data_IF_721459846414
#
_entry.id   IF_721459846414
#
_cell.length_a   1.000
_cell.length_b   1.000
_cell.length_c   1.000
_cell.angle_alpha   90.00
_cell.angle_beta   90.00
_cell.angle_gamma   90.00
#
_symmetry.space_group_name_H-M   'P 1'
#
loop_
_entity.id
_entity.type
_entity.pdbx_description
1 polymer ?
#
# COMPACT_ATOMS: atom_id res chain seq x y z
N UNK A 1 -1.75 13.35 -4.03
CA UNK A 1 -1.05 14.05 -2.80
C UNK A 1 -0.62 12.54 -2.30
N UNK A 2 -1.10 11.79 -2.23
CA UNK A 2 -0.54 10.30 -1.31
C UNK A 2 0.77 9.87 -1.95
N UNK A 3 0.74 9.54 -3.26
CA UNK A 3 2.13 9.42 -4.13
C UNK A 3 3.17 10.47 -3.87
N UNK A 4 2.95 11.81 -3.77
CA UNK A 4 3.81 12.77 -3.58
C UNK A 4 3.93 12.41 -1.60
N UNK A 5 3.40 12.23 -1.17
CA UNK A 5 3.97 11.97 0.18
C UNK A 5 4.87 10.85 0.10
N UNK A 6 4.37 9.97 0.22
CA UNK A 6 4.58 8.56 -0.03
C UNK A 6 6.19 8.93 -0.16
N UNK A 7 6.44 9.32 -1.82
CA UNK A 7 7.72 9.72 -2.35
C UNK A 7 8.58 10.80 -1.65
N UNK A 8 7.84 11.27 -0.82
CA UNK A 8 9.01 12.33 0.51
C UNK A 8 9.63 11.44 1.54
N UNK A 9 9.07 10.47 2.15
CA UNK A 9 9.38 9.73 3.14
C UNK A 9 10.10 9.07 2.87
N UNK A 10 11.50 8.45 4.05
CA UNK A 10 12.38 7.92 3.87
C UNK A 10 11.34 6.38 4.54
N UNK A 11 12.07 5.81 3.60
CA UNK A 11 11.24 3.87 4.07
C UNK A 11 12.34 3.68 5.51
N UNK A 12 11.95 2.70 6.45
CA UNK A 12 12.04 2.55 7.69
C UNK A 12 12.79 0.84 7.74
N UNK A 13 14.23 0.82 7.79
CA UNK A 13 14.87 -0.22 7.31
C UNK A 13 14.10 -1.49 8.12
N UNK A 14 13.41 -1.34 9.52
CA UNK A 14 12.81 -2.55 9.84
C UNK A 14 11.07 -2.76 8.94
N UNK A 15 11.41 -2.21 8.06
CA UNK A 15 9.83 -2.51 6.55
C UNK A 15 8.37 -2.54 7.79
N UNK A 16 8.50 -1.16 8.72
CA UNK A 16 7.34 -0.70 9.09
C UNK A 16 7.51 0.73 9.96
N UNK A 17 6.93 1.12 10.25
CA UNK A 17 7.18 2.72 11.17
C UNK A 17 7.51 3.80 10.87
N UNK A 18 7.26 3.54 8.84
CA UNK A 18 7.18 4.93 8.88
C UNK A 18 6.17 5.81 8.67
N UNK A 19 5.44 5.66 8.79
CA UNK A 19 3.88 6.49 9.46
C UNK A 19 4.52 7.63 10.34
N UNK A 20 5.42 6.92 11.39
CA UNK A 20 5.92 7.70 12.35
C UNK A 20 6.46 9.58 11.97
N UNK A 21 7.31 9.32 10.61
CA UNK A 21 7.58 10.29 10.10
C UNK A 21 6.52 11.23 9.69
N UNK A 22 5.26 11.10 9.71
CA UNK A 22 3.96 11.95 9.79
C UNK A 22 3.69 12.54 10.59
N UNK A 23 3.96 12.12 11.62
CA UNK A 23 3.74 12.59 13.44
C UNK A 23 2.44 11.67 13.62
N UNK A 24 2.21 10.43 12.80
CA UNK A 24 1.34 9.55 13.59
C UNK A 24 1.85 8.92 14.35
N UNK A 25 1.16 8.34 15.89
CA UNK A 25 1.45 7.30 16.79
C UNK A 25 2.08 5.95 16.22
N UNK A 26 3.35 4.85 17.21
CA UNK A 26 2.97 4.29 16.90
C UNK A 26 2.17 2.85 16.96
N UNK A 27 1.78 1.96 15.89
CA UNK A 27 0.41 1.62 15.76
C UNK A 27 0.87 0.41 17.10
N UNK A 28 -0.68 0.52 17.74
CA UNK A 28 -0.80 0.28 18.74
C UNK A 28 -0.96 -1.49 19.15
N UNK A 29 -1.49 -1.99 18.11
CA UNK A 29 -1.51 -3.26 17.81
C UNK A 29 -0.23 -3.98 18.28
N UNK A 30 1.43 -3.24 17.41
CA UNK A 30 2.45 -3.69 17.68
C UNK A 30 2.62 -3.56 19.28
N UNK A 31 2.65 -2.57 19.70
CA UNK A 31 3.09 -1.95 21.16
C UNK A 31 2.01 -3.02 21.90
N UNK A 32 0.90 -3.66 21.84
CA UNK A 32 -0.21 -4.45 22.90
C UNK A 32 0.69 -5.63 22.62
N UNK A 33 0.44 -6.32 21.63
CA UNK A 33 0.46 -7.37 21.66
C UNK A 33 1.98 -8.07 20.09
N UNK A 34 3.09 -7.23 19.73
CA UNK A 34 4.18 -7.34 19.67
C UNK A 34 3.85 -8.40 17.80
N UNK A 35 3.00 -8.06 17.38
CA UNK A 35 2.49 -8.37 16.31
C UNK A 35 2.22 -7.30 15.11
N UNK A 36 2.37 -7.75 13.52
CA UNK A 36 2.17 -6.79 12.82
C UNK A 36 0.64 -6.77 12.58
N UNK A 37 -0.27 -5.89 12.93
CA UNK A 37 -1.69 -5.51 11.79
C UNK A 37 -1.54 -5.55 10.48
N UNK A 38 -2.88 -6.07 9.93
CA UNK A 38 -2.59 -6.41 8.47
C UNK A 38 -2.47 -5.28 7.23
N UNK A 39 -2.33 -3.86 8.05
CA UNK A 39 -2.03 -2.56 7.81
C UNK A 39 -0.61 -2.45 7.98
N UNK A 40 0.34 -3.12 9.15
CA UNK A 40 1.60 -2.58 9.12
C UNK A 40 2.46 -2.73 8.19
N UNK A 41 3.43 -1.75 7.66
CA UNK A 41 4.34 -1.83 7.15
C UNK A 41 4.21 -1.21 5.40
N UNK A 42 2.53 -0.84 5.47
CA UNK A 42 1.98 -0.35 3.97
C UNK A 42 2.45 1.12 3.71
N UNK A 43 2.75 2.07 4.64
CA UNK A 43 3.29 3.38 4.47
C UNK A 43 4.94 2.92 4.03
N UNK A 44 5.88 1.96 4.43
CA UNK A 44 6.74 1.72 4.18
C UNK A 44 7.30 1.24 2.63
N UNK A 45 6.12 0.42 2.64
CA UNK A 45 5.75 -0.40 1.03
C UNK A 45 6.00 0.83 0.25
N UNK A 46 4.99 1.78 0.28
CA UNK A 46 4.41 3.02 -0.33
C UNK A 46 5.96 3.85 -0.59
N UNK A 47 6.69 4.17 0.46
CA UNK A 47 8.24 4.87 0.39
C UNK A 47 9.13 3.87 -0.48
N UNK A 48 9.24 2.92 0.09
CA UNK A 48 10.04 2.10 -0.94
C UNK A 48 9.42 2.15 -2.44
N UNK A 49 8.38 2.20 -2.73
CA UNK A 49 7.60 2.45 -4.17
C UNK A 49 7.97 3.85 -5.06
N UNK A 50 7.93 5.04 -4.08
CA UNK A 50 8.11 6.06 -4.19
C UNK A 50 9.84 6.48 -4.67
N UNK A 51 10.39 5.49 -3.66
CA UNK A 51 11.66 6.21 -4.18
C UNK A 51 12.32 4.79 -5.35
N UNK A 52 11.30 4.07 -6.49
CA UNK A 52 12.14 3.18 -7.25
C UNK A 52 12.54 1.52 -6.37
N UNK A 53 12.47 1.40 -5.32
CA UNK A 53 12.58 0.46 -4.59
C UNK A 53 11.79 -0.52 -5.08
N UNK A 54 11.23 -1.08 -6.26
CA UNK A 54 10.03 -2.32 -6.10
C UNK A 54 10.43 -3.69 -5.44
N UNK A 55 11.81 -3.90 -5.57
CA UNK A 55 11.49 -5.22 -4.72
C UNK A 55 11.72 -5.45 -3.06
N UNK A 56 11.98 -3.99 -2.87
CA UNK A 56 12.28 -3.75 -1.15
C UNK A 56 10.64 -3.49 -0.86
N UNK A 57 9.97 -2.72 -1.66
CA UNK A 57 8.36 -2.53 -1.35
C UNK A 57 7.84 -3.66 -1.47
N UNK A 58 8.03 -4.87 -2.43
CA UNK A 58 7.17 -5.81 -2.64
C UNK A 58 7.85 -7.07 -0.98
N UNK A 59 9.08 -6.97 -0.64
CA UNK A 59 9.45 -7.46 0.51
C UNK A 59 8.81 -6.85 1.42
N UNK A 60 8.60 -5.63 1.83
CA UNK A 60 8.15 -5.19 3.30
C UNK A 60 6.84 -5.23 3.68
N UNK A 61 6.03 -5.29 1.83
CA UNK A 61 4.43 -5.51 1.89
C UNK A 61 3.68 -5.47 0.94
N UNK A 62 3.79 -6.66 0.24
CA UNK A 62 2.72 -7.09 -1.20
C UNK A 62 1.75 -6.44 -1.51
N UNK A 63 0.85 -6.01 -0.42
CA UNK A 63 -0.09 -5.54 -0.55
C UNK A 63 -0.22 -4.37 -0.80
N UNK A 64 0.82 -3.50 0.15
CA UNK A 64 1.36 -1.86 -0.33
C UNK A 64 1.26 -1.71 -1.65
N UNK A 65 2.45 -2.84 -2.18
CA UNK A 65 3.08 -2.37 -3.05
C UNK A 65 2.07 -2.66 -4.35
N UNK A 66 1.29 -3.25 -4.28
CA UNK A 66 -0.01 -3.69 -5.10
C UNK A 66 -1.14 -2.05 -5.20
N UNK A 67 -1.45 -1.72 -4.10
CA UNK A 67 -2.05 -0.59 -3.65
C UNK A 67 -1.39 0.63 -3.98
N UNK A 68 -0.17 0.41 -4.10
CA UNK A 68 0.64 1.79 -4.51
C UNK A 68 0.41 2.22 -5.98
N UNK A 69 0.79 1.13 -7.08
CA UNK A 69 0.48 0.48 -8.74
C UNK A 69 -0.90 0.62 -8.63
N UNK A 70 -2.02 0.34 -8.22
CA UNK A 70 -3.63 0.76 -8.71
C UNK A 70 -4.01 1.88 -8.44
N UNK A 71 -3.27 2.88 -7.45
CA UNK A 71 -3.26 4.28 -7.11
C UNK A 71 -2.87 4.88 -7.95
N UNK A 72 -1.49 4.89 -8.20
CA UNK A 72 -0.90 5.44 -9.17
C UNK A 72 -1.50 5.03 -10.24
N UNK A 73 -2.02 4.02 -10.72
CA UNK A 73 -2.88 3.71 -12.39
C UNK A 73 -4.49 4.81 -12.70
N UNK A 74 -5.13 4.28 -11.40
CA UNK A 74 -6.27 5.25 -11.04
C UNK A 74 -6.01 6.76 -11.20
N UNK A 75 -4.83 7.16 -10.69
CA UNK A 75 -4.37 8.89 -11.13
C UNK A 75 -4.59 9.31 -12.54
N UNK A 76 -3.38 8.25 -12.88
CA UNK A 76 -3.21 8.43 -14.51
C UNK A 76 -4.85 8.13 -15.72
N UNK A 77 -5.12 7.05 -14.98
CA UNK A 77 -6.40 6.81 -15.73
C UNK A 77 -7.44 7.53 -15.71
N UNK A 78 -7.56 8.71 -14.44
CA UNK A 78 -8.75 9.22 -13.74
C UNK A 78 -8.67 10.76 -15.02
N UNK A 79 -7.00 11.43 -15.27
CA UNK A 79 -6.40 12.43 -15.77
C UNK A 79 -6.70 12.40 -16.90
N UNK A 80 -6.46 11.35 -17.33
CA UNK A 80 -6.79 10.84 -19.08
C UNK A 80 -7.98 11.19 -19.73
N UNK A 81 -9.01 10.97 -18.39
CA UNK A 81 -10.42 10.73 -18.99
C UNK A 81 -11.06 12.13 -18.28
N UNK A 82 -10.42 13.09 -17.54
CA UNK A 82 -10.40 14.00 -17.66
C UNK A 82 -9.87 14.83 -18.63
N UNK A 83 -9.06 15.23 -19.17
CA UNK A 83 -8.82 15.65 -20.65
C UNK A 83 -9.31 14.78 -21.88
N UNK A 84 -9.88 13.88 -22.02
CA UNK A 84 -10.72 13.57 -23.09
C UNK A 84 -11.94 13.50 -22.94
N UNK A 85 -11.99 13.55 -21.91
CA UNK A 85 -14.16 13.19 -21.57
C UNK A 85 -14.52 11.81 -22.12
N UNK A 86 -12.98 10.99 -22.12
CA UNK A 86 -13.78 9.40 -22.22
C UNK A 86 -14.61 8.99 -21.83
N UNK A 87 -15.36 7.78 -21.87
CA UNK A 87 -16.50 6.96 -20.75
C UNK A 87 -16.17 6.20 -20.61
N UNK A 88 -14.22 6.01 -20.08
CA UNK A 88 -13.88 5.07 -18.98
C UNK A 88 -14.45 4.89 -17.61
N UNK A 89 -15.38 5.93 -17.53
CA UNK A 89 -16.63 5.84 -16.35
C UNK A 89 -17.02 4.46 -15.93
N UNK A 90 -17.34 3.51 -16.96
CA UNK A 90 -17.72 2.05 -17.10
C UNK A 90 -16.80 1.31 -16.24
N UNK A 91 -15.06 1.30 -16.58
CA UNK A 91 -14.04 0.65 -15.93
C UNK A 91 -14.32 0.80 -14.17
N UNK A 92 -14.53 2.15 -13.69
CA UNK A 92 -15.14 1.91 -12.12
C UNK A 92 -15.87 1.20 -11.83
N UNK A 93 -17.41 0.49 -12.71
CA UNK A 93 -18.23 -0.55 -12.59
C UNK A 93 -17.31 -1.55 -13.16
N UNK A 94 -16.71 -2.12 -13.49
CA UNK A 94 -16.05 -3.29 -13.41
C UNK A 94 -15.07 -3.82 -12.46
N UNK A 95 -13.90 -2.34 -12.23
CA UNK A 95 -13.36 -2.58 -10.62
C UNK A 95 -14.16 -2.91 -9.39
N UNK A 96 -14.89 -2.40 -9.44
CA UNK A 96 -16.10 -2.43 -8.24
C UNK A 96 -16.99 -3.96 -8.30
N UNK A 97 -16.67 -5.01 -9.64
CA UNK A 97 -17.37 -6.07 -8.97
C UNK A 97 -17.01 -6.82 -8.28
N UNK A 98 -17.86 -8.02 -7.34
CA UNK A 98 -17.43 -8.92 -6.10
C UNK A 98 -16.18 -9.63 -6.40
N UNK A 99 -15.76 -9.98 -8.03
CA UNK A 99 -14.75 -10.64 -8.12
C UNK A 99 -13.23 -9.60 -7.58
N UNK A 100 -12.84 -8.77 -8.51
CA UNK A 100 -11.54 -8.13 -8.49
C UNK A 100 -11.83 -7.59 -6.86
N UNK A 101 -12.72 -7.56 -5.99
CA UNK A 101 -13.04 -7.14 -4.50
C UNK A 101 -12.43 -8.25 -4.36
N UNK A 102 -12.56 -9.66 -3.78
CA UNK A 102 -12.38 -10.68 -3.49
C UNK A 102 -10.85 -10.88 -3.60
N UNK A 103 -10.51 -11.06 -4.60
CA UNK A 103 -9.05 -11.32 -5.36
C UNK A 103 -7.67 -10.81 -4.58
N UNK A 104 -8.54 -8.99 -4.15
CA UNK A 104 -7.40 -8.03 -3.23
C UNK A 104 -7.63 -8.19 -1.73
N UNK A 105 -8.97 -8.81 -1.42
CA UNK A 105 -8.90 -9.19 0.00
C UNK A 105 -8.40 -10.37 0.43
N UNK A 106 -8.34 -11.46 -0.46
CA UNK A 106 -7.44 -12.47 -0.23
C UNK A 106 -5.54 -12.30 -0.71
N UNK A 107 -5.74 -11.38 -1.30
CA UNK A 107 -4.62 -10.83 -1.35
C UNK A 107 -3.50 -10.11 -0.50
N UNK A 108 -5.15 -9.45 0.45
CA UNK A 108 -4.61 -8.30 1.64
C UNK A 108 -3.98 -9.88 2.34
N UNK A 109 -5.11 -10.41 2.83
CA UNK A 109 -4.79 -11.29 4.09
C UNK A 109 -3.99 -12.61 3.50
N UNK A 110 -2.99 -13.07 2.40
CA UNK A 110 -1.81 -13.56 2.46
C UNK A 110 -0.66 -13.09 2.66
N UNK A 111 -1.02 -11.26 1.91
CA UNK A 111 0.39 -10.75 2.26
C UNK A 111 0.74 -10.63 3.87
N UNK A 112 -0.67 -10.50 4.69
CA UNK A 112 -0.65 -10.02 5.96
C UNK A 112 0.01 -11.62 6.54
N UNK A 113 -0.26 -12.49 6.14
CA UNK A 113 0.03 -14.03 6.18
C UNK A 113 1.60 -14.10 6.19
N UNK A 114 2.15 -13.53 5.29
CA UNK A 114 3.39 -13.40 4.80
C UNK A 114 4.16 -12.45 5.82
N UNK A 115 3.88 -11.06 6.35
CA UNK A 115 4.23 -10.19 7.06
C UNK A 115 4.38 -10.86 8.81
N UNK A 116 2.67 -11.63 8.97
CA UNK A 116 3.06 -12.71 10.00
C UNK A 116 4.60 -13.23 10.24
N UNK A 117 4.24 -14.26 9.10
CA UNK A 117 5.97 -14.93 9.00
C UNK A 117 7.12 -14.43 8.76
N UNK A 118 7.62 -12.93 8.74
CA UNK A 118 8.45 -12.42 8.21
C UNK A 118 8.83 -11.66 9.40
N UNK A 119 7.82 -11.07 10.33
CA UNK A 119 8.26 -10.16 11.41
C UNK A 119 9.02 -10.56 12.72
N UNK A 120 10.00 -9.54 12.62
CA UNK A 120 11.04 -9.14 13.27
C UNK A 120 11.21 -8.87 14.61
N UNK A 121 10.09 -8.16 15.54
CA UNK A 121 9.69 -7.25 16.62
C UNK A 121 9.76 -6.30 16.29
N UNK A 122 9.18 -5.40 17.30
CA UNK A 122 9.31 -3.34 17.16
C UNK A 122 10.56 -3.24 17.74
#
# INVERSE_FOLDING_TARGET
MVLIIAASLRPAEAGHGTHTQIGLPPCSWVVWFDKPCPTCGMTTAFANAGEGHWLASFVTQPAGMLLCVATASAFWLGLHTLLTGSRIGSLTGWVLRPKPIAAMVLGLIGAWVYKIMTWNGF
#
